data_IF_153681910798
#
_entry.id   IF_153681910798
#
_cell.length_a   1.000
_cell.length_b   1.000
_cell.length_c   1.000
_cell.angle_alpha   90.00
_cell.angle_beta   90.00
_cell.angle_gamma   90.00
#
_symmetry.space_group_name_H-M   'P 1'
#
loop_
_entity.id
_entity.type
_entity.pdbx_description
1 polymer ?
#
# COMPACT_ATOMS: atom_id res chain seq x y z
N UNK A 1 -41.63 -7.16 -49.95
CA UNK A 1 -41.14 -7.37 -48.70
C UNK A 1 -39.65 -7.35 -49.15
N UNK A 2 -39.19 -6.08 -48.72
CA UNK A 2 -37.39 -6.19 -49.10
C UNK A 2 -36.74 -6.90 -48.10
N UNK A 3 -35.98 -7.70 -48.63
CA UNK A 3 -34.59 -8.37 -48.16
C UNK A 3 -33.70 -7.08 -47.47
N UNK A 4 -33.21 -6.92 -46.25
CA UNK A 4 -32.14 -6.47 -45.74
C UNK A 4 -31.10 -6.65 -46.40
N UNK A 5 -29.83 -6.00 -46.83
CA UNK A 5 -28.62 -6.32 -47.07
C UNK A 5 -27.95 -6.73 -46.42
N UNK A 6 -26.71 -7.95 -46.52
CA UNK A 6 -25.95 -8.66 -45.87
C UNK A 6 -24.98 -7.62 -45.20
N UNK A 7 -24.60 -8.05 -43.66
CA UNK A 7 -23.84 -6.81 -43.54
C UNK A 7 -22.37 -7.60 -43.27
N UNK A 8 -21.47 -5.86 -43.66
CA UNK A 8 -19.99 -6.01 -43.60
C UNK A 8 -19.24 -7.36 -42.87
N UNK A 9 -18.75 -8.52 -43.20
CA UNK A 9 -17.74 -9.44 -42.83
C UNK A 9 -16.71 -8.97 -42.14
N UNK A 10 -16.32 -8.56 -40.64
CA UNK A 10 -15.58 -8.10 -40.11
C UNK A 10 -15.01 -8.60 -40.31
N UNK A 11 -13.61 -8.79 -40.57
CA UNK A 11 -12.32 -9.67 -40.68
C UNK A 11 -12.27 -9.53 -39.04
N UNK A 12 -11.56 -11.09 -38.52
CA UNK A 12 -11.12 -10.53 -37.46
C UNK A 12 -9.56 -9.62 -37.08
N UNK A 13 -9.22 -9.00 -36.33
CA UNK A 13 -8.32 -7.92 -36.49
C UNK A 13 -7.12 -9.09 -36.25
N UNK A 14 -6.35 -8.75 -36.73
CA UNK A 14 -5.01 -9.41 -36.89
C UNK A 14 -4.49 -9.72 -35.68
N UNK A 15 -4.19 -11.28 -35.13
CA UNK A 15 -3.55 -11.29 -33.53
C UNK A 15 -2.53 -10.31 -33.63
N UNK A 16 -1.75 -9.51 -32.13
CA UNK A 16 -1.00 -9.14 -32.52
C UNK A 16 0.34 -9.84 -32.73
N UNK A 17 1.20 -9.71 -33.51
CA UNK A 17 2.48 -10.65 -34.03
C UNK A 17 3.65 -11.11 -33.22
N UNK A 18 3.63 -11.86 -33.35
CA UNK A 18 5.13 -12.71 -32.37
C UNK A 18 6.30 -11.85 -32.70
N UNK A 19 6.75 -11.00 -31.51
CA UNK A 19 7.86 -10.08 -31.75
C UNK A 19 8.10 -9.10 -30.93
N UNK A 20 6.80 -8.71 -30.24
CA UNK A 20 6.50 -7.48 -28.74
C UNK A 20 7.18 -8.09 -27.69
N UNK A 21 8.32 -7.71 -27.56
CA UNK A 21 9.32 -8.48 -26.12
C UNK A 21 8.57 -7.53 -25.48
N UNK A 22 7.47 -7.71 -24.85
CA UNK A 22 6.86 -7.16 -23.37
C UNK A 22 7.71 -6.90 -22.22
N UNK A 23 8.04 -5.76 -22.13
CA UNK A 23 8.67 -4.83 -20.99
C UNK A 23 8.12 -5.46 -19.77
N UNK A 24 8.71 -5.58 -18.63
CA UNK A 24 8.07 -6.43 -17.34
C UNK A 24 8.59 -5.64 -16.62
N UNK A 25 7.86 -4.95 -15.24
CA UNK A 25 8.50 -4.68 -14.29
C UNK A 25 9.01 -5.70 -13.44
N UNK A 26 10.34 -5.70 -12.64
CA UNK A 26 11.00 -6.74 -11.52
C UNK A 26 11.18 -5.67 -10.46
N UNK A 27 10.97 -6.32 -9.43
CA UNK A 27 11.25 -6.17 -8.02
C UNK A 27 12.69 -7.17 -7.36
N UNK A 28 13.77 -6.38 -7.29
CA UNK A 28 15.18 -7.48 -6.97
C UNK A 28 15.69 -6.74 -5.74
N UNK A 29 16.01 -7.54 -5.12
CA UNK A 29 17.14 -7.64 -4.31
C UNK A 29 18.46 -7.56 -4.18
N UNK A 30 18.98 -6.47 -4.07
CA UNK A 30 20.46 -6.54 -4.33
C UNK A 30 21.39 -6.49 -2.51
N UNK A 31 22.17 -7.71 -2.92
CA UNK A 31 23.06 -7.64 -1.75
C UNK A 31 24.74 -7.40 -2.46
N UNK A 32 25.48 -6.50 -1.35
CA UNK A 32 25.54 -5.51 -0.34
C UNK A 32 24.35 -4.73 -0.31
N UNK A 33 23.35 -4.30 0.50
CA UNK A 33 22.55 -3.46 0.13
C UNK A 33 22.67 -2.16 -0.09
N UNK A 34 24.16 -1.76 0.26
CA UNK A 34 24.41 -0.20 -0.05
C UNK A 34 24.93 -0.34 -1.41
N UNK A 35 25.07 -1.23 -2.60
CA UNK A 35 25.06 -1.43 -4.15
C UNK A 35 24.04 -1.11 -4.58
N UNK A 36 22.94 -0.86 -3.99
CA UNK A 36 21.60 -0.70 -4.99
C UNK A 36 21.49 0.30 -5.64
N UNK A 37 21.79 1.22 -5.09
CA UNK A 37 22.02 2.81 -5.70
C UNK A 37 23.16 2.59 -7.09
N UNK A 38 24.24 2.40 -6.84
CA UNK A 38 24.96 1.76 -8.00
C UNK A 38 24.73 1.18 -8.73
N UNK A 39 23.78 -0.35 -8.59
CA UNK A 39 23.96 -0.83 -9.73
C UNK A 39 22.71 -0.29 -10.48
N UNK A 40 21.10 0.18 -9.80
CA UNK A 40 20.21 0.95 -10.36
C UNK A 40 21.10 1.80 -11.34
N UNK A 41 21.51 2.69 -10.96
CA UNK A 41 22.40 3.69 -12.26
C UNK A 41 23.39 2.97 -12.88
N UNK A 42 24.20 1.72 -13.19
CA UNK A 42 24.41 0.93 -13.77
C UNK A 42 23.26 0.41 -14.99
N UNK A 43 22.25 -0.50 -14.56
CA UNK A 43 21.12 -0.80 -15.14
C UNK A 43 20.43 0.75 -16.35
N UNK A 44 20.50 1.43 -15.72
CA UNK A 44 19.97 3.10 -16.55
C UNK A 44 20.86 3.48 -17.63
N UNK A 45 22.41 2.88 -17.21
CA UNK A 45 23.45 3.47 -18.23
C UNK A 45 22.98 2.04 -19.41
N UNK A 46 22.49 1.39 -19.26
CA UNK A 46 22.56 0.42 -20.13
C UNK A 46 21.02 0.06 -20.95
N UNK A 47 20.38 1.38 -20.75
CA UNK A 47 18.85 1.44 -20.94
C UNK A 47 18.09 0.70 -20.22
N UNK A 48 18.06 0.23 -19.16
CA UNK A 48 17.27 -0.39 -18.48
C UNK A 48 16.21 0.60 -17.34
N UNK A 49 15.25 0.84 -17.73
CA UNK A 49 14.72 1.85 -16.51
C UNK A 49 14.78 0.90 -15.00
N UNK A 50 15.42 1.29 -14.22
CA UNK A 50 15.67 1.68 -13.34
C UNK A 50 15.45 2.63 -12.29
N UNK A 51 15.38 1.89 -10.69
CA UNK A 51 15.23 2.64 -9.88
C UNK A 51 15.14 2.35 -8.44
N UNK A 52 15.66 3.00 -7.58
CA UNK A 52 16.09 1.95 -5.87
C UNK A 52 14.74 2.54 -5.55
N UNK A 53 14.42 1.36 -4.73
CA UNK A 53 12.90 1.67 -3.81
C UNK A 53 13.47 2.28 -2.39
N UNK A 54 12.38 3.79 -2.40
CA UNK A 54 13.31 5.13 -1.35
C UNK A 54 12.49 4.46 -0.19
N UNK A 55 12.06 3.48 0.23
CA UNK A 55 11.79 2.51 1.46
C UNK A 55 12.54 1.60 1.59
N UNK A 56 12.86 1.03 1.17
CA UNK A 56 13.17 -0.53 1.18
C UNK A 56 14.39 -0.41 0.76
N UNK A 57 15.52 -0.45 1.79
CA UNK A 57 17.04 -0.40 1.18
C UNK A 57 17.29 -2.05 0.73
N UNK A 58 18.35 -1.52 -0.03
CA UNK A 58 19.00 -2.94 -0.82
C UNK A 58 18.16 -3.18 -1.97
N UNK A 59 17.04 -2.71 -2.74
CA UNK A 59 15.88 -2.80 -3.32
C UNK A 59 15.54 -2.26 -4.62
N UNK A 60 15.75 -2.57 -5.90
CA UNK A 60 15.45 -1.92 -6.84
C UNK A 60 14.39 -2.41 -7.71
N UNK A 61 13.65 -1.68 -8.67
CA UNK A 61 13.34 -1.69 -9.93
C UNK A 61 13.63 -2.00 -10.94
N UNK A 62 13.19 -2.69 -11.66
CA UNK A 62 13.90 -2.43 -13.09
C UNK A 62 12.72 -3.22 -14.35
N UNK A 63 12.56 -2.18 -15.52
CA UNK A 63 11.95 -2.21 -16.54
C UNK A 63 12.71 -3.54 -17.34
N UNK A 64 12.63 -4.74 -17.38
CA UNK A 64 13.28 -5.28 -18.17
C UNK A 64 12.40 -6.76 -18.76
N UNK A 65 12.67 -7.04 -19.96
CA UNK A 65 11.67 -8.69 -20.92
C UNK A 65 11.63 -9.66 -19.86
N UNK A 66 12.90 -9.91 -18.90
CA UNK A 66 13.12 -10.99 -18.29
C UNK A 66 14.41 -11.02 -17.30
N UNK A 67 14.43 -11.52 -15.79
CA UNK A 67 15.26 -11.22 -15.53
C UNK A 67 17.14 -11.29 -15.97
N UNK A 68 17.32 -12.50 -16.90
CA UNK A 68 18.79 -12.38 -17.73
C UNK A 68 18.91 -11.38 -18.27
N UNK A 69 18.00 -10.36 -18.71
CA UNK A 69 18.75 -9.17 -19.04
C UNK A 69 19.11 -8.67 -18.45
N UNK A 70 18.31 -7.98 -16.74
CA UNK A 70 19.21 -7.03 -15.95
C UNK A 70 20.53 -7.93 -15.22
N UNK A 71 20.69 -9.02 -15.43
CA UNK A 71 21.58 -10.12 -14.81
C UNK A 71 22.91 -9.67 -15.53
N UNK A 72 22.82 -10.05 -17.04
CA UNK A 72 23.79 -9.73 -18.10
C UNK A 72 24.04 -8.35 -17.78
N UNK A 73 23.29 -7.43 -17.39
CA UNK A 73 23.92 -5.81 -17.42
C UNK A 73 25.10 -5.49 -16.13
N UNK A 74 24.90 -6.54 -15.22
CA UNK A 74 25.69 -6.37 -13.92
C UNK A 74 26.79 -6.21 -14.13
N UNK A 75 27.70 -5.27 -13.91
CA UNK A 75 29.07 -4.98 -13.54
C UNK A 75 29.71 -6.00 -13.44
N UNK A 76 31.01 -6.49 -13.75
CA UNK A 76 31.52 -7.40 -13.13
C UNK A 76 32.35 -7.12 -11.81
N UNK A 77 32.80 -6.18 -11.05
CA UNK A 77 32.50 -6.41 -9.66
C UNK A 77 31.52 -6.58 -8.75
N UNK A 78 30.04 -6.79 -9.79
CA UNK A 78 29.19 -6.75 -8.87
C UNK A 78 27.81 -7.83 -10.02
N UNK A 79 28.70 -8.94 -10.21
CA UNK A 79 27.80 -10.28 -10.71
C UNK A 79 26.74 -11.11 -10.14
N UNK A 80 27.22 -10.98 -9.09
CA UNK A 80 26.75 -11.77 -7.69
C UNK A 80 25.36 -10.91 -6.90
N UNK A 81 25.34 -9.72 -7.55
CA UNK A 81 24.83 -9.26 -6.63
C UNK A 81 23.18 -8.94 -6.30
N UNK A 82 22.52 -9.74 -7.36
CA UNK A 82 20.93 -9.79 -7.25
C UNK A 82 20.84 -11.09 -6.74
N UNK A 83 20.20 -10.96 -5.91
CA UNK A 83 20.09 -12.16 -4.42
C UNK A 83 18.53 -12.94 -4.97
N UNK A 84 17.91 -11.62 -5.31
CA UNK A 84 16.46 -12.57 -5.68
C UNK A 84 15.48 -11.21 -6.04
N UNK A 85 14.81 -12.07 -7.10
CA UNK A 85 13.66 -11.01 -7.89
C UNK A 85 12.68 -11.89 -7.69
N UNK A 86 11.40 -10.70 -8.33
CA UNK A 86 10.09 -11.46 -8.35
C UNK A 86 9.43 -10.42 -9.64
N UNK A 87 8.41 -11.05 -10.23
CA UNK A 87 7.51 -9.78 -11.13
C UNK A 87 6.77 -9.14 -10.31
N UNK A 88 6.54 -7.57 -10.71
CA UNK A 88 5.75 -6.99 -10.58
C UNK A 88 4.59 -7.02 -11.22
N UNK A 89 2.98 -7.23 -10.23
CA UNK A 89 1.84 -7.83 -11.16
C UNK A 89 1.50 -5.97 -11.82
N UNK A 90 0.93 -6.24 -13.21
CA UNK A 90 0.64 -5.09 -13.68
C UNK A 90 -0.07 -3.95 -13.15
N UNK A 91 -1.15 -4.45 -11.68
CA UNK A 91 -2.35 -3.81 -10.99
C UNK A 91 -0.65 -2.56 -10.20
N UNK A 92 0.30 -3.11 -10.39
CA UNK A 92 1.18 -2.22 -8.93
C UNK A 92 2.00 -1.54 -9.65
N UNK A 93 2.19 -1.48 -11.13
CA UNK A 93 2.82 -0.71 -11.88
C UNK A 93 2.72 0.76 -11.50
N UNK A 94 1.07 0.93 -11.58
CA UNK A 94 0.34 2.69 -11.35
C UNK A 94 0.75 2.55 -9.83
N UNK A 95 0.79 2.34 -8.80
CA UNK A 95 0.54 2.20 -7.66
C UNK A 95 2.25 2.79 -7.19
N UNK A 96 3.21 1.80 -7.77
CA UNK A 96 5.06 1.95 -7.74
C UNK A 96 5.36 3.60 -8.19
N UNK A 97 4.61 3.59 -9.32
CA UNK A 97 5.99 4.41 -10.62
C UNK A 97 4.53 5.69 -11.06
N UNK A 98 3.22 5.33 -11.19
CA UNK A 98 2.33 6.45 -12.07
C UNK A 98 2.12 7.52 -11.76
N UNK A 99 2.05 8.62 -12.50
CA UNK A 99 1.55 9.60 -11.95
C UNK A 99 0.47 9.92 -10.79
N UNK A 100 -0.69 8.99 -10.84
CA UNK A 100 -1.89 8.60 -10.12
C UNK A 100 -1.14 8.61 -8.62
N UNK A 101 0.15 8.39 -8.60
CA UNK A 101 0.90 8.55 -7.05
C UNK A 101 0.58 9.99 -6.51
N UNK A 102 0.16 10.79 -7.29
CA UNK A 102 -0.67 12.41 -6.74
C UNK A 102 -1.90 12.07 -6.44
N UNK A 103 -2.39 11.67 -6.32
CA UNK A 103 -4.30 11.39 -6.17
C UNK A 103 -4.02 10.65 -5.39
N UNK A 104 -4.81 10.73 -3.69
CA UNK A 104 -5.19 9.80 -2.83
C UNK A 104 -6.20 8.73 -3.37
N UNK A 105 -5.26 7.12 -2.86
CA UNK A 105 -5.95 5.66 -3.72
C UNK A 105 -6.69 5.63 -2.06
N UNK A 106 -7.57 5.18 -2.56
CA UNK A 106 -9.00 4.74 -1.98
C UNK A 106 -9.50 3.42 -2.26
N UNK A 107 -9.33 2.24 -1.84
CA UNK A 107 -8.53 1.84 -0.23
C UNK A 107 -6.79 2.26 -0.06
N UNK A 108 -6.52 2.90 1.03
CA UNK A 108 -5.35 3.00 0.70
C UNK A 108 -4.29 3.04 2.02
N UNK A 109 -3.13 3.26 1.89
CA UNK A 109 -2.24 2.96 3.40
C UNK A 109 -1.72 4.50 3.68
N UNK A 110 -1.86 5.17 4.30
CA UNK A 110 -1.44 6.64 4.66
C UNK A 110 -0.43 6.62 6.08
N UNK A 111 0.40 7.13 6.51
CA UNK A 111 1.41 7.38 7.56
C UNK A 111 1.02 9.03 7.47
N UNK A 112 0.94 9.63 9.37
CA UNK A 112 0.83 10.37 9.58
C UNK A 112 1.63 11.22 9.93
N UNK A 113 1.99 12.64 9.37
CA UNK A 113 3.37 13.45 9.31
C UNK A 113 2.75 14.38 10.36
N UNK A 114 1.67 15.29 10.21
CA UNK A 114 1.25 16.49 10.92
C UNK A 114 0.02 15.91 11.88
N UNK A 115 0.09 15.82 12.89
CA UNK A 115 -0.93 15.42 14.08
C UNK A 115 -0.23 15.00 15.47
N UNK A 116 0.29 15.69 16.28
CA UNK A 116 0.99 15.26 17.37
C UNK A 116 0.79 14.23 18.53
N UNK A 117 -0.36 13.97 18.32
CA UNK A 117 -0.94 12.61 18.53
C UNK A 117 -0.64 10.94 17.91
N UNK A 118 -0.92 11.48 16.47
CA UNK A 118 -1.15 10.39 15.59
C UNK A 118 0.22 10.32 14.52
N UNK A 119 1.23 11.16 15.00
CA UNK A 119 2.44 11.44 14.14
C UNK A 119 3.12 9.78 14.01
N UNK A 120 3.47 9.45 12.73
CA UNK A 120 3.85 8.23 12.51
C UNK A 120 2.94 6.58 12.82
N UNK A 121 1.64 7.47 12.98
CA UNK A 121 0.77 6.56 12.89
C UNK A 121 0.23 5.66 11.31
N UNK A 122 0.10 4.93 10.96
CA UNK A 122 -0.47 3.95 9.80
C UNK A 122 -2.36 4.37 10.50
N UNK A 123 -2.77 4.93 8.80
CA UNK A 123 -3.80 5.02 8.94
C UNK A 123 -4.95 3.97 7.52
N UNK A 124 -5.83 4.08 7.40
CA UNK A 124 -6.57 3.28 6.38
C UNK A 124 -7.57 4.31 5.87
N UNK A 125 -7.62 4.53 4.30
CA UNK A 125 -8.17 5.66 3.89
C UNK A 125 -9.34 5.17 3.34
N UNK A 126 -10.66 5.39 3.85
CA UNK A 126 -12.02 4.93 3.80
C UNK A 126 -12.61 5.60 2.47
N UNK A 127 -12.13 6.83 2.31
CA UNK A 127 -13.05 7.84 1.18
C UNK A 127 -12.36 8.99 0.95
N UNK A 128 -11.87 9.47 -0.68
CA UNK A 128 -11.86 10.96 -1.02
C UNK A 128 -12.76 11.71 -1.57
N UNK A 129 -12.43 12.82 -0.59
CA UNK A 129 -13.39 13.78 -1.40
C UNK A 129 -12.59 14.77 -2.32
N UNK A 130 -12.84 14.76 -3.69
CA UNK A 130 -11.89 15.78 -4.74
C UNK A 130 -12.26 16.91 -4.34
N UNK A 131 -13.31 17.64 -4.34
CA UNK A 131 -14.35 18.87 -3.84
C UNK A 131 -13.51 18.74 -2.91
N UNK A 132 -13.87 18.59 -1.66
CA UNK A 132 -12.83 19.69 -0.32
C UNK A 132 -11.64 19.17 -0.06
N UNK A 133 -10.84 18.17 -1.43
CA UNK A 133 -9.64 17.64 -0.83
C UNK A 133 -9.28 16.81 0.30
N UNK A 134 -10.62 15.96 1.00
CA UNK A 134 -10.53 15.63 1.77
C UNK A 134 -10.09 14.28 1.99
N UNK A 135 -9.64 13.34 3.03
CA UNK A 135 -9.57 12.19 2.87
C UNK A 135 -10.42 11.58 4.59
N UNK A 136 -11.46 10.96 4.48
CA UNK A 136 -11.99 10.23 5.53
C UNK A 136 -10.78 8.86 5.79
N UNK A 137 -10.33 9.17 6.53
CA UNK A 137 -8.96 8.41 7.25
C UNK A 137 -9.43 7.64 8.95
N UNK A 138 -9.36 6.65 9.21
CA UNK A 138 -9.29 5.32 10.11
C UNK A 138 -8.14 4.81 10.36
N UNK A 139 -7.81 5.28 11.94
CA UNK A 139 -7.22 5.19 12.78
C UNK A 139 -7.37 4.76 14.27
N UNK A 140 -6.65 3.74 14.47
CA UNK A 140 -6.47 2.94 16.01
C UNK A 140 -6.63 3.70 17.08
N UNK A 141 -7.59 4.08 17.68
CA UNK A 141 -7.81 5.50 18.93
C UNK A 141 -6.20 5.15 20.00
N UNK A 142 -6.11 6.50 20.38
CA UNK A 142 -5.56 6.70 21.56
C UNK A 142 -5.74 7.78 22.41
N UNK A 143 -7.78 7.71 22.48
CA UNK A 143 -8.21 8.26 23.59
C UNK A 143 -8.44 7.24 24.41
N UNK A 144 -8.88 5.92 24.42
CA UNK A 144 -9.67 4.70 25.38
C UNK A 144 -8.68 4.14 26.12
N UNK A 145 -8.56 4.00 27.35
CA UNK A 145 -7.49 3.56 27.81
C UNK A 145 -7.99 1.64 27.26
N UNK A 146 -6.77 1.42 27.17
CA UNK A 146 -7.05 -0.32 27.00
C UNK A 146 -7.59 -1.31 28.53
N UNK A 147 -8.72 -1.43 28.40
CA UNK A 147 -9.07 -2.35 29.41
C UNK A 147 -8.12 -3.80 29.65
N UNK A 148 -7.21 -4.24 28.67
CA UNK A 148 -6.56 -5.13 28.85
C UNK A 148 -5.26 -4.89 28.93
N UNK A 149 -4.47 -3.81 29.14
CA UNK A 149 -3.38 -2.88 29.71
C UNK A 149 -3.58 -3.04 31.24
N UNK A 150 -2.98 -4.03 32.09
CA UNK A 150 -3.56 -4.59 33.38
C UNK A 150 -2.02 -3.92 34.15
N UNK A 151 -2.19 -2.53 34.77
CA UNK A 151 -1.07 -1.52 35.63
C UNK A 151 0.00 -2.56 35.75
N UNK A 152 1.29 -2.32 34.96
CA UNK A 152 2.51 -2.34 35.37
C UNK A 152 3.20 -2.39 34.17
N UNK A 153 3.10 -1.18 33.27
CA UNK A 153 3.97 -1.27 32.36
C UNK A 153 4.77 0.43 32.39
N UNK A 154 5.30 0.38 33.09
CA UNK A 154 6.28 1.71 33.39
C UNK A 154 7.31 1.77 32.75
N UNK A 155 7.55 0.63 31.53
CA UNK A 155 8.32 0.92 30.90
C UNK A 155 8.12 0.60 29.00
N UNK A 156 6.70 1.12 29.10
CA UNK A 156 5.99 1.35 27.90
C UNK A 156 6.07 2.76 27.63
N UNK A 157 6.99 3.49 27.00
CA UNK A 157 7.66 4.73 26.70
C UNK A 157 6.35 5.87 26.36
N UNK A 158 6.93 7.12 26.52
CA UNK A 158 5.60 8.11 26.20
C UNK A 158 5.18 8.34 24.96
N UNK A 159 5.77 7.55 23.84
CA UNK A 159 5.40 7.16 21.76
C UNK A 159 4.31 6.46 22.40
N UNK A 160 4.38 5.68 23.02
CA UNK A 160 3.20 4.23 23.08
C UNK A 160 2.17 4.68 24.12
N UNK A 161 1.01 5.21 24.06
CA UNK A 161 -0.35 5.19 24.91
C UNK A 161 -1.07 4.17 23.49
N UNK A 162 -1.40 2.43 24.47
CA UNK A 162 -1.60 1.43 23.41
C UNK A 162 -2.53 2.00 22.39
N UNK A 163 -2.47 2.08 21.46
CA UNK A 163 -3.37 2.03 20.55
C UNK A 163 -4.64 0.58 20.33
N UNK A 164 -5.76 1.12 20.71
CA UNK A 164 -6.87 0.04 20.73
C UNK A 164 -7.69 0.40 19.83
N UNK A 165 -8.39 -0.51 20.02
CA UNK A 165 -10.04 -1.13 18.62
C UNK A 165 -11.23 -0.37 19.71
N UNK A 166 -11.57 0.65 19.48
CA UNK A 166 -13.12 0.84 19.95
C UNK A 166 -14.16 -0.22 20.50
N UNK A 167 -14.44 -0.70 21.92
CA UNK A 167 -15.34 -1.88 21.74
C UNK A 167 -16.57 -0.89 22.57
N UNK A 168 -17.81 -1.12 21.63
CA UNK A 168 -19.06 -0.88 22.02
C UNK A 168 -19.31 -1.18 23.17
N UNK A 169 -19.36 -2.47 23.63
CA UNK A 169 -19.46 -3.24 24.71
C UNK A 169 -19.10 -2.40 25.86
N UNK A 170 -17.88 -2.45 26.04
CA UNK A 170 -17.07 -1.53 27.14
C UNK A 170 -17.02 0.09 27.38
N UNK A 171 -17.50 0.71 26.07
CA UNK A 171 -17.10 2.18 26.33
C UNK A 171 -18.84 2.73 26.19
N UNK A 172 -19.46 1.70 25.66
CA UNK A 172 -21.33 2.16 25.60
C UNK A 172 -21.80 3.21 24.50
N UNK A 173 -21.06 3.29 23.41
CA UNK A 173 -20.86 3.87 22.39
C UNK A 173 -22.21 4.01 21.85
N UNK A 174 -22.77 5.33 21.72
CA UNK A 174 -24.44 5.56 20.68
C UNK A 174 -24.29 5.29 19.72
N UNK A 175 -24.96 4.16 18.70
CA UNK A 175 -25.29 3.50 17.39
C UNK A 175 -25.64 4.51 16.47
N UNK A 176 -24.79 4.65 15.52
CA UNK A 176 -25.04 5.73 14.38
C UNK A 176 -25.45 4.73 13.37
N UNK A 177 -26.21 5.56 12.15
CA UNK A 177 -26.30 4.87 10.70
C UNK A 177 -25.12 4.79 10.34
N UNK A 178 -25.07 3.42 9.79
CA UNK A 178 -23.94 2.97 9.39
C UNK A 178 -23.49 3.91 7.87
N UNK A 179 -21.97 4.23 8.15
CA UNK A 179 -21.06 4.47 7.27
C UNK A 179 -20.42 3.69 5.98
N UNK A 180 -20.85 3.82 4.87
CA UNK A 180 -20.29 2.78 3.63
C UNK A 180 -20.27 1.28 3.89
N UNK A 181 -22.03 1.18 4.48
CA UNK A 181 -22.00 -0.30 4.91
C UNK A 181 -21.15 -1.43 6.32
N UNK A 182 -20.65 -0.22 6.53
CA UNK A 182 -19.98 -0.23 8.16
C UNK A 182 -20.78 0.14 9.75
N UNK A 183 -20.40 -0.47 10.55
CA UNK A 183 -21.23 -0.10 12.03
C UNK A 183 -20.31 0.98 12.30
N UNK A 184 -21.20 2.06 12.71
CA UNK A 184 -20.44 3.10 13.34
C UNK A 184 -21.09 3.81 14.73
N UNK A 185 -20.33 4.21 15.59
CA UNK A 185 -20.29 4.54 17.21
C UNK A 185 -19.88 6.05 17.22
N UNK A 186 -20.79 6.29 17.92
CA UNK A 186 -20.32 7.89 18.76
C UNK A 186 -19.56 7.53 20.52
N UNK A 187 -18.09 7.85 20.64
CA UNK A 187 -18.59 7.81 21.99
C UNK A 187 -17.52 9.23 22.13
N UNK A 188 -18.16 10.18 23.28
CA UNK A 188 -17.28 11.59 23.95
C UNK A 188 -17.14 12.18 22.99
N UNK A 189 -17.86 12.24 21.53
CA UNK A 189 -17.63 13.42 20.80
C UNK A 189 -16.79 12.93 19.86
N UNK A 190 -16.06 11.47 19.75
CA UNK A 190 -15.48 11.26 18.36
C UNK A 190 -16.20 9.91 17.85
N UNK A 191 -15.94 9.91 16.39
CA UNK A 191 -16.59 8.99 15.69
C UNK A 191 -16.17 7.81 15.53
N UNK A 192 -16.42 6.70 15.75
CA UNK A 192 -15.82 5.23 15.38
C UNK A 192 -16.34 4.52 14.71
N UNK A 193 -15.70 4.18 12.54
CA UNK A 193 -16.58 3.48 12.47
C UNK A 193 -15.30 2.17 12.16
N UNK A 194 -16.05 1.00 12.19
CA UNK A 194 -15.40 -0.87 12.17
C UNK A 194 -14.50 -0.60 13.99
N UNK A 195 -14.83 0.00 14.57
CA UNK A 195 -13.98 0.27 16.01
C UNK A 195 -12.85 1.08 15.83
N UNK A 196 -12.47 1.41 14.47
CA UNK A 196 -11.45 2.58 14.13
C UNK A 196 -11.97 3.96 14.51
N UNK A 197 -11.31 4.91 15.28
CA UNK A 197 -11.63 6.39 15.20
C UNK A 197 -11.24 6.84 13.53
N UNK A 198 -12.62 7.88 13.28
CA UNK A 198 -12.55 8.56 12.10
C UNK A 198 -11.79 9.70 12.31
N UNK A 199 -10.89 10.29 11.95
CA UNK A 199 -10.54 11.61 11.38
C UNK A 199 -10.79 11.89 9.89
N UNK A 200 -11.18 13.13 10.10
CA UNK A 200 -11.41 14.12 8.88
C UNK A 200 -10.56 14.81 9.21
N UNK A 201 -10.26 15.31 7.16
CA UNK A 201 -9.44 16.76 6.93
C UNK A 201 -7.84 15.93 7.33
N UNK A 202 -7.18 16.22 5.64
CA UNK A 202 -6.20 16.33 5.07
C UNK A 202 -4.76 16.40 6.37
N UNK A 203 -4.57 15.73 7.33
CA UNK A 203 -3.28 15.95 8.35
C UNK A 203 -2.46 15.60 7.11
N UNK A 204 -1.25 15.95 6.94
CA UNK A 204 -0.19 15.87 6.00
C UNK A 204 0.46 14.36 6.06
N UNK A 205 -0.32 13.60 5.18
CA UNK A 205 0.26 11.99 5.29
C UNK A 205 0.81 11.52 3.58
N UNK A 206 1.37 10.90 3.93
CA UNK A 206 2.36 9.85 3.10
C UNK A 206 1.95 8.42 2.51
N UNK A 207 1.68 8.04 1.72
CA UNK A 207 1.28 6.73 1.24
C UNK A 207 2.24 6.06 1.32
N UNK A 208 1.55 4.70 1.79
CA UNK A 208 2.37 3.52 2.32
C UNK A 208 2.40 2.14 1.62
N UNK A 209 3.10 1.81 0.43
CA UNK A 209 2.47 0.58 -0.28
C UNK A 209 2.49 -0.31 0.19
N UNK A 210 3.55 -0.70 0.94
CA UNK A 210 3.71 -2.17 1.89
C UNK A 210 3.99 -2.16 3.57
N UNK A 211 2.68 -1.44 4.31
CA UNK A 211 2.87 -1.39 5.49
C UNK A 211 3.06 -3.00 6.20
N UNK A 212 3.72 -3.43 7.12
CA UNK A 212 3.83 -4.49 7.47
C UNK A 212 2.64 -4.94 8.46
N UNK A 213 2.55 -6.30 8.93
CA UNK A 213 1.27 -6.78 9.39
C UNK A 213 1.27 -6.34 10.71
N UNK A 214 2.47 -6.21 11.44
CA UNK A 214 2.13 -5.73 12.77
C UNK A 214 1.96 -3.89 12.78
N UNK A 215 2.19 -3.26 11.89
CA UNK A 215 1.47 -1.75 11.61
C UNK A 215 0.47 -2.17 11.51
N UNK A 216 -0.48 -3.31 10.45
CA UNK A 216 -1.71 -3.00 10.55
C UNK A 216 -2.91 -4.15 11.42
N UNK A 217 -2.35 -4.77 12.11
CA UNK A 217 -2.89 -5.60 13.64
C UNK A 217 -4.08 -5.48 13.54
N UNK A 218 -3.94 -4.14 13.76
CA UNK A 218 -4.85 -3.13 14.75
C UNK A 218 -6.41 -3.42 13.54
N UNK A 219 -6.14 -2.45 12.63
CA UNK A 219 -7.21 -2.60 11.28
C UNK A 219 -7.65 -4.24 10.97
N UNK A 220 -6.49 -5.29 10.88
CA UNK A 220 -6.66 -6.46 10.46
C UNK A 220 -7.92 -7.11 11.39
N UNK A 221 -8.03 -6.44 12.86
CA UNK A 221 -8.54 -7.40 13.99
C UNK A 221 -10.12 -6.28 13.86
N UNK A 222 -10.10 -4.74 13.20
CA UNK A 222 -11.35 -4.07 13.47
C UNK A 222 -12.57 -4.55 11.85
N UNK A 223 -11.51 -5.49 11.30
CA UNK A 223 -12.12 -6.06 9.93
C UNK A 223 -13.06 -4.93 8.78
N UNK A 224 -12.33 -3.67 9.18
CA UNK A 224 -12.52 -2.76 8.38
C UNK A 224 -12.70 -2.62 6.67
N UNK A 225 -11.73 -3.66 6.08
CA UNK A 225 -11.74 -4.22 4.68
C UNK A 225 -11.03 -5.28 4.64
N UNK A 226 -11.78 -6.43 4.95
CA UNK A 226 -11.16 -7.74 4.99
C UNK A 226 -10.14 -7.93 3.66
N UNK A 227 -10.94 -7.57 2.54
CA UNK A 227 -10.39 -8.51 1.34
C UNK A 227 -8.85 -7.54 1.03
N UNK A 228 -9.02 -6.12 1.04
CA UNK A 228 -7.85 -5.31 0.95
C UNK A 228 -6.94 -5.61 1.76
N UNK A 229 -7.35 -5.71 3.51
CA UNK A 229 -6.24 -6.51 4.29
C UNK A 229 -5.61 -7.58 4.11
N UNK A 230 -6.10 -8.49 2.85
CA UNK A 230 -5.76 -9.79 2.73
C UNK A 230 -5.07 -9.57 1.58
N UNK A 231 -5.28 -8.61 0.60
CA UNK A 231 -4.30 -8.08 -0.58
C UNK A 231 -2.79 -7.48 0.39
N UNK A 232 -2.90 -6.78 1.34
CA UNK A 232 -2.09 -5.50 1.76
C UNK A 232 -0.90 -6.74 2.15
N UNK A 233 -1.34 -8.04 3.34
CA UNK A 233 -0.56 -8.93 3.56
C UNK A 233 0.25 -9.57 2.72
N UNK A 234 -0.77 -10.44 1.53
CA UNK A 234 -0.04 -10.95 0.50
C UNK A 234 1.21 -9.96 -0.28
N UNK A 235 0.87 -8.82 -0.81
CA UNK A 235 1.96 -7.78 -1.12
C UNK A 235 3.31 -8.05 -0.41
N UNK A 236 2.97 -7.53 1.15
CA UNK A 236 4.02 -7.43 2.12
C UNK A 236 5.01 -9.26 1.83
N UNK A 237 4.11 -10.13 2.27
CA UNK A 237 4.30 -11.15 2.48
C UNK A 237 5.75 -11.78 0.85
N UNK A 238 5.13 -11.02 -0.27
CA UNK A 238 5.82 -11.20 -1.80
C UNK A 238 7.03 -10.49 -1.44
N UNK A 239 7.35 -9.27 -0.69
CA UNK A 239 8.45 -8.62 -0.91
C UNK A 239 9.37 -9.00 0.19
N UNK A 240 8.92 -9.54 1.60
CA UNK A 240 10.13 -9.93 2.44
C UNK A 240 10.17 -11.25 3.10
N UNK A 241 9.05 -11.65 2.76
CA UNK A 241 9.00 -13.26 3.23
C UNK A 241 8.80 -14.16 2.46
N UNK A 242 10.32 -14.29 1.53
CA UNK A 242 10.91 -15.84 1.06
C UNK A 242 11.40 -16.28 1.82
#
# INVERSE_FOLDING_TARGET
MSIPPPFPSVSPASLPSQGETVMKMWFVRIIPASSASYIASMWNKAGLAASEHKLLWGRVTVSAPSPSTFIHVLPPSHSSSVNCYSLVPAEDYICLFGIAALEPQVPGWYKILKCRMYKGDLAYALSYDAASSCSNILLASRYLPDPTCRDRDDKIGQDQKARCLFKPELYRGAIQPSICGMACYIHKHHTYISSLLLQLTKTQVEPVLTPSPHQIALHVGSMVDPAFMAITHARYNRQFWK
#
